data_IF_143002609798
#
_entry.id   IF_143002609798
#
_cell.length_a   1.000
_cell.length_b   1.000
_cell.length_c   1.000
_cell.angle_alpha   90.00
_cell.angle_beta   90.00
_cell.angle_gamma   90.00
#
_symmetry.space_group_name_H-M   'P 1'
#
loop_
_entity.id
_entity.type
_entity.pdbx_description
1 polymer ?
#
# COMPACT_ATOMS: atom_id res chain seq x y z
N UNK A 1 13.34 0.06 2.64
CA UNK A 1 12.76 -1.29 1.64
C UNK A 1 11.89 -0.83 0.68
N UNK A 2 11.00 -0.22 0.83
CA UNK A 2 9.85 0.24 -0.17
C UNK A 2 10.05 1.56 -0.73
N UNK A 3 10.65 2.50 -0.19
CA UNK A 3 11.33 3.70 -0.61
C UNK A 3 12.58 3.50 -1.77
N UNK A 4 13.67 2.42 -1.78
CA UNK A 4 14.55 2.03 -2.28
C UNK A 4 13.65 1.42 -3.44
N UNK A 5 12.52 0.79 -3.46
CA UNK A 5 12.05 -0.17 -4.22
C UNK A 5 11.13 1.47 -5.52
N UNK A 6 11.12 2.36 -4.90
CA UNK A 6 10.05 3.02 -5.44
C UNK A 6 10.72 3.75 -5.80
N UNK A 7 12.23 4.13 -5.28
CA UNK A 7 12.85 5.05 -5.88
C UNK A 7 14.03 5.05 -7.38
N UNK A 8 14.01 3.24 -7.67
CA UNK A 8 14.10 2.76 -8.60
C UNK A 8 13.64 3.14 -9.90
N UNK A 9 12.09 2.69 -9.33
CA UNK A 9 11.05 3.06 -10.23
C UNK A 9 10.35 4.65 -10.81
N UNK A 10 11.47 5.32 -9.83
CA UNK A 10 10.81 6.73 -10.42
C UNK A 10 9.84 7.57 -9.66
N UNK A 11 9.07 6.65 -8.58
CA UNK A 11 7.53 6.96 -7.90
C UNK A 11 8.30 7.05 -6.26
N UNK A 12 6.75 7.60 -5.92
CA UNK A 12 6.77 8.08 -4.17
C UNK A 12 6.70 6.65 -3.85
N UNK A 13 6.96 6.49 -2.49
CA UNK A 13 6.50 5.40 -1.73
C UNK A 13 5.05 4.80 -1.58
N UNK A 14 4.50 5.85 -1.26
CA UNK A 14 2.88 5.96 -1.04
C UNK A 14 2.21 5.65 -2.71
N UNK A 15 2.72 5.77 -3.45
CA UNK A 15 2.72 5.79 -5.14
C UNK A 15 2.47 3.74 -5.42
N UNK A 16 3.59 3.81 -4.85
CA UNK A 16 4.01 2.22 -5.02
C UNK A 16 3.46 1.30 -4.35
N UNK A 17 2.82 1.78 -2.53
CA UNK A 17 1.95 0.97 -2.17
C UNK A 17 0.67 0.89 -2.86
N UNK A 18 -0.01 2.15 -3.31
CA UNK A 18 -1.22 2.42 -3.54
C UNK A 18 -1.53 1.22 -4.97
N UNK A 19 -0.57 1.30 -6.17
CA UNK A 19 -0.47 0.86 -7.03
C UNK A 19 -0.30 -1.11 -6.51
N UNK A 20 0.17 -1.42 -5.84
CA UNK A 20 0.50 -2.86 -5.28
C UNK A 20 -1.24 -2.90 -4.80
N UNK A 21 -1.60 -2.30 -3.91
CA UNK A 21 -3.37 -2.38 -3.50
C UNK A 21 -4.10 -2.61 -4.77
N UNK A 22 -4.01 -1.65 -5.43
CA UNK A 22 -5.07 -1.79 -6.85
C UNK A 22 -5.16 -3.11 -7.78
N UNK A 23 -3.84 -3.92 -7.47
CA UNK A 23 -3.10 -4.99 -8.38
C UNK A 23 -3.51 -6.29 -8.11
N UNK A 24 -4.50 -5.95 -6.62
CA UNK A 24 -4.33 -6.94 -5.80
C UNK A 24 -6.01 -8.32 -6.15
N UNK A 25 -6.29 -6.96 -6.87
CA UNK A 25 -7.68 -7.53 -7.42
C UNK A 25 -8.43 -6.83 -8.46
N UNK A 26 -9.24 -6.50 -9.39
CA UNK A 26 -10.18 -5.60 -9.80
C UNK A 26 -11.56 -5.41 -9.14
N UNK A 27 -11.93 -5.84 -8.17
CA UNK A 27 -12.92 -5.74 -7.28
C UNK A 27 -11.96 -4.60 -5.90
N UNK A 28 -10.87 -4.30 -6.15
CA UNK A 28 -10.56 -3.73 -4.68
C UNK A 28 -10.06 -2.22 -5.29
N UNK A 29 -11.05 -1.19 -4.76
CA UNK A 29 -11.05 0.11 -5.00
C UNK A 29 -10.16 0.78 -3.53
N UNK A 30 -9.64 0.66 -3.28
CA UNK A 30 -8.97 1.74 -2.01
C UNK A 30 -9.47 3.11 -1.99
N UNK A 31 -9.66 3.61 -0.56
CA UNK A 31 -10.00 5.25 -0.40
C UNK A 31 -9.30 5.76 0.63
N UNK A 32 -8.08 6.19 -0.42
CA UNK A 32 -6.67 6.62 0.37
C UNK A 32 -7.44 8.45 0.34
N UNK A 33 -7.46 8.50 1.64
CA UNK A 33 -7.28 10.00 2.29
C UNK A 33 -6.14 10.79 1.56
N UNK A 34 -6.49 12.51 1.37
CA UNK A 34 -5.43 13.23 1.22
C UNK A 34 -5.68 14.36 1.90
N UNK A 35 -4.97 15.18 2.84
CA UNK A 35 -5.50 16.67 3.42
C UNK A 35 -4.87 18.06 2.67
N UNK A 36 -3.42 17.77 1.41
CA UNK A 36 -2.87 18.48 0.34
C UNK A 36 -3.20 18.00 -0.88
N UNK A 37 -3.64 18.95 -1.66
CA UNK A 37 -3.54 18.69 -3.58
C UNK A 37 -2.20 17.78 -3.86
N UNK A 38 -1.45 18.51 -3.35
CA UNK A 38 -0.19 17.22 -3.75
C UNK A 38 -0.12 16.10 -3.49
N UNK A 39 -0.71 15.40 -2.32
CA UNK A 39 -1.13 13.87 -2.17
C UNK A 39 -2.10 13.23 -2.93
N UNK A 40 -2.69 14.21 -3.26
CA UNK A 40 -4.19 13.73 -3.68
C UNK A 40 -3.98 13.26 -5.37
N UNK A 41 -2.94 14.23 -6.43
CA UNK A 41 -2.71 13.80 -7.10
C UNK A 41 -1.31 12.92 -7.30
N UNK A 42 -0.47 13.01 -6.06
CA UNK A 42 0.14 11.29 -5.87
C UNK A 42 -0.77 10.45 -5.89
N UNK A 43 -2.06 9.99 -4.99
CA UNK A 43 -2.81 9.32 -4.76
C UNK A 43 -3.58 8.86 -6.41
N UNK A 44 -3.71 9.60 -7.17
CA UNK A 44 -4.55 9.37 -8.20
C UNK A 44 -3.71 8.99 -9.39
N UNK A 45 -2.05 9.47 -9.74
CA UNK A 45 -1.31 8.69 -10.36
C UNK A 45 -0.78 7.67 -9.78
N UNK A 46 -1.24 6.88 -8.59
CA UNK A 46 -0.59 5.65 -8.73
C UNK A 46 -1.64 4.43 -9.59
N UNK A 47 -2.57 5.41 -10.56
CA UNK A 47 -3.59 3.96 -11.11
C UNK A 47 -2.57 3.36 -12.40
N UNK A 48 -1.89 4.71 -12.65
CA UNK A 48 -1.32 4.41 -13.97
C UNK A 48 -0.20 3.49 -13.63
N UNK A 49 0.19 3.41 -12.41
CA UNK A 49 1.59 2.53 -12.21
C UNK A 49 1.13 1.18 -12.52
N UNK A 50 1.94 0.65 -13.62
CA UNK A 50 1.99 -0.43 -13.88
C UNK A 50 3.03 -1.83 -13.54
N UNK A 51 2.83 -2.94 -13.01
CA UNK A 51 3.55 -3.49 -12.10
C UNK A 51 3.53 -4.65 -12.71
N UNK A 52 4.48 -5.56 -12.86
CA UNK A 52 5.09 -6.63 -13.59
C UNK A 52 4.59 -7.94 -12.31
N UNK A 53 4.44 -9.00 -13.29
CA UNK A 53 4.25 -10.32 -12.06
C UNK A 53 5.49 -10.54 -10.73
N UNK A 54 6.71 -10.24 -11.47
CA UNK A 54 7.64 -10.25 -10.89
C UNK A 54 8.01 -9.06 -9.00
N UNK A 55 7.65 -7.77 -9.89
CA UNK A 55 7.22 -6.72 -8.93
C UNK A 55 5.99 -6.77 -8.07
N UNK A 56 5.42 -7.76 -8.62
CA UNK A 56 4.02 -8.02 -7.32
C UNK A 56 4.16 -9.33 -6.45
N UNK A 57 4.87 -9.93 -6.86
CA UNK A 57 5.60 -10.95 -5.94
C UNK A 57 6.56 -10.58 -5.07
N UNK A 58 7.72 -9.55 -5.41
CA UNK A 58 8.44 -8.80 -4.37
C UNK A 58 7.78 -8.33 -4.00
N UNK A 59 7.17 -7.04 -3.92
CA UNK A 59 6.08 -6.50 -3.05
C UNK A 59 5.53 -7.14 -1.92
N UNK A 60 4.48 -8.15 -2.85
CA UNK A 60 3.80 -9.37 -1.52
C UNK A 60 5.00 -9.88 -0.48
N UNK A 61 5.71 -10.30 -0.86
CA UNK A 61 6.77 -10.98 -0.16
C UNK A 61 7.71 -9.97 0.60
N UNK A 62 7.53 -8.65 0.56
CA UNK A 62 7.86 -7.56 1.38
C UNK A 62 7.21 -7.23 2.51
N UNK A 63 5.63 -7.17 1.97
CA UNK A 63 4.79 -6.80 2.76
C UNK A 63 3.96 -7.85 3.34
N UNK A 64 4.92 -8.77 3.55
CA UNK A 64 3.71 -9.94 4.09
C UNK A 64 3.76 -9.88 6.02
N UNK A 65 2.31 -9.96 6.29
CA UNK A 65 2.15 -9.74 7.63
C UNK A 65 3.10 -10.11 8.73
N UNK A 66 4.04 -11.28 8.12
CA UNK A 66 4.71 -12.07 9.29
C UNK A 66 6.19 -11.14 9.19
N UNK A 67 6.53 -10.62 8.71
CA UNK A 67 7.29 -9.63 8.66
C UNK A 67 7.22 -8.21 9.82
N UNK A 68 5.98 -8.09 10.35
CA UNK A 68 5.92 -7.05 11.02
C UNK A 68 5.55 -7.50 12.21
N UNK A 69 5.92 -7.36 13.25
CA UNK A 69 5.96 -7.69 14.47
C UNK A 69 4.57 -6.44 15.09
N UNK A 70 3.87 -6.83 15.96
CA UNK A 70 2.51 -6.43 16.81
C UNK A 70 1.25 -6.52 16.33
N UNK A 71 0.36 -5.87 17.00
CA UNK A 71 -1.19 -6.27 16.64
C UNK A 71 -1.50 -5.00 16.46
N UNK A 72 -2.43 -5.20 15.29
CA UNK A 72 -3.12 -3.93 14.58
C UNK A 72 -3.80 -2.95 15.50
N UNK A 73 -4.42 -3.45 16.40
CA UNK A 73 -5.16 -2.94 17.89
C UNK A 73 -4.50 -3.62 18.96
N UNK A 74 -4.47 -2.62 19.99
CA UNK A 74 -4.12 -3.07 21.54
C UNK A 74 -5.50 -4.03 21.93
N UNK A 75 -4.74 -4.70 23.16
CA UNK A 75 -6.00 -5.46 23.65
C UNK A 75 -7.18 -4.72 23.98
N UNK A 76 -7.14 -3.52 24.70
CA UNK A 76 -8.06 -2.59 24.74
C UNK A 76 -9.10 -2.27 23.89
N UNK A 77 -8.29 -2.31 22.32
CA UNK A 77 -8.98 -1.45 21.20
C UNK A 77 -9.68 -2.77 20.62
N UNK A 78 -8.98 -3.76 20.23
CA UNK A 78 -9.78 -4.72 20.34
C UNK A 78 -10.81 -5.22 20.31
N UNK A 79 -11.09 -5.16 22.32
CA UNK A 79 -12.32 -5.39 22.92
C UNK A 79 -13.47 -4.60 22.20
N UNK A 80 -13.32 -3.60 21.86
CA UNK A 80 -14.19 -1.99 21.35
C UNK A 80 -14.78 -2.69 19.83
N UNK A 81 -14.06 -3.70 19.07
CA UNK A 81 -14.40 -4.20 17.76
C UNK A 81 -15.93 -5.37 17.99
N UNK A 82 -17.46 -4.74 17.18
CA UNK A 82 -17.86 -5.93 17.58
C UNK A 82 -17.56 -7.36 16.83
N UNK A 83 -17.75 -8.07 17.96
CA UNK A 83 -17.69 -9.59 17.60
C UNK A 83 -18.93 -9.86 16.69
#
# INVERSE_FOLDING_TARGET
>A
MLEETAATKGVTAAQLALAWVLHQGEFIVPIPGARKIAHLEQNVAAADIALSPGELKTLGDMLAPEKFAGKRYGDAAMSLTNR
#
